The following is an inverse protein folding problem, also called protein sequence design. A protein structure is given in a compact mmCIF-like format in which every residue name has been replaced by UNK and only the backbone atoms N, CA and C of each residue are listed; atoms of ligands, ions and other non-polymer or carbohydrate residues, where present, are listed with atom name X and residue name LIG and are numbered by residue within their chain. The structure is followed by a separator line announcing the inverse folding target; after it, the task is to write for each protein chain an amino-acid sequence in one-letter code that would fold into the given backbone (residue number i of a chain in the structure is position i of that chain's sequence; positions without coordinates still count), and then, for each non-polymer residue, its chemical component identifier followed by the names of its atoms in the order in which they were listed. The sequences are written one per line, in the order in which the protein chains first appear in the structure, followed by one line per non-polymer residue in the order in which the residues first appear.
data_IF_553753998300
#
_entry.id   IF_553753998300
#
_cell.length_a   1.000
_cell.length_b   1.000
_cell.length_c   1.000
_cell.angle_alpha   90.00
_cell.angle_beta   90.00
_cell.angle_gamma   90.00
#
_symmetry.space_group_name_H-M   'P 1'
#
loop_
_entity.id
_entity.type
_entity.pdbx_description
1 polymer ?
#
# COMPACT_ATOMS: atom_id res chain seq x y z
N UNK A 1 -2.74 15.15 -27.02
CA UNK A 1 -1.98 14.36 -25.87
C UNK A 1 -2.56 14.92 -24.33
N UNK A 2 -3.31 13.68 -24.27
CA UNK A 2 -4.19 14.26 -22.63
C UNK A 2 -3.07 14.75 -21.54
N UNK A 3 -3.47 15.99 -21.01
CA UNK A 3 -2.77 16.57 -19.88
C UNK A 3 -2.57 15.83 -18.73
N UNK A 4 -1.59 15.40 -18.50
CA UNK A 4 -0.90 14.65 -16.87
C UNK A 4 -1.89 15.44 -15.68
N UNK A 5 -3.22 14.64 -15.16
CA UNK A 5 -3.14 15.60 -13.97
C UNK A 5 -2.36 15.14 -12.76
N UNK A 6 -1.36 15.09 -12.88
CA UNK A 6 0.10 15.20 -12.35
C UNK A 6 -0.24 14.85 -10.70
N UNK A 7 -1.35 14.92 -10.08
CA UNK A 7 -1.20 15.09 -8.86
C UNK A 7 -2.74 14.07 -8.45
N UNK A 8 -2.51 12.87 -8.46
CA UNK A 8 -3.58 12.20 -7.93
C UNK A 8 -3.79 12.68 -6.51
N UNK A 9 -4.85 12.30 -5.53
CA UNK A 9 -4.50 12.42 -4.34
C UNK A 9 -4.17 11.17 -3.52
N UNK A 10 -4.73 9.98 -3.92
CA UNK A 10 -4.51 8.71 -3.38
C UNK A 10 -3.19 8.18 -4.09
N UNK A 11 -3.08 7.55 -3.06
CA UNK A 11 -1.03 6.78 -3.25
C UNK A 11 -1.39 5.40 -3.27
N UNK A 12 -0.28 4.75 -4.13
CA UNK A 12 -0.42 3.21 -4.18
C UNK A 12 0.23 2.65 -2.59
N UNK A 13 -0.55 1.53 -2.20
CA UNK A 13 0.10 0.78 -0.97
C UNK A 13 -0.07 -0.57 -1.25
N UNK A 14 0.89 -1.23 -0.78
CA UNK A 14 0.79 -2.76 -1.02
C UNK A 14 0.15 -3.45 0.42
N UNK A 15 -0.80 -4.20 0.29
CA UNK A 15 -1.19 -5.28 1.32
C UNK A 15 -0.74 -6.65 1.16
N UNK A 16 -0.32 -7.20 2.31
CA UNK A 16 0.17 -8.62 2.54
C UNK A 16 -0.41 -9.86 3.31
N UNK A 17 -0.51 -11.17 2.46
CA UNK A 17 -1.12 -11.98 2.97
C UNK A 17 -0.62 -12.00 4.82
N UNK A 18 -1.50 -12.87 5.78
CA UNK A 18 -0.81 -12.84 6.77
C UNK A 18 0.36 -13.89 6.51
N UNK A 19 0.63 -14.80 6.23
CA UNK A 19 2.20 -15.89 5.59
C UNK A 19 3.43 -14.76 4.71
N UNK A 20 2.93 -13.26 4.42
CA UNK A 20 3.71 -12.75 3.63
C UNK A 20 3.97 -13.44 2.02
N UNK A 21 3.72 -14.40 1.93
CA UNK A 21 3.82 -14.85 0.41
C UNK A 21 3.14 -14.71 -0.63
N UNK A 22 1.89 -13.67 -0.08
CA UNK A 22 0.91 -13.04 -1.22
C UNK A 22 1.45 -11.42 -1.15
N UNK A 23 1.18 -10.49 -1.84
CA UNK A 23 1.14 -9.34 -2.09
C UNK A 23 0.14 -8.74 -3.31
N UNK A 24 -0.62 -8.06 -2.63
CA UNK A 24 -1.88 -7.18 -3.44
C UNK A 24 -1.59 -5.66 -3.53
N UNK A 25 -1.77 -4.77 -4.26
CA UNK A 25 -1.64 -3.27 -4.30
C UNK A 25 -2.51 -2.74 -4.90
N UNK A 26 -3.27 -1.60 -4.06
CA UNK A 26 -4.10 -0.61 -3.79
C UNK A 26 -4.37 0.84 -3.37
N UNK A 27 -5.02 1.58 -4.40
CA UNK A 27 -5.12 3.02 -3.87
C UNK A 27 -5.74 3.42 -2.66
N UNK A 28 -5.04 3.99 -1.90
CA UNK A 28 -5.97 5.04 -0.66
C UNK A 28 -5.50 6.27 -0.41
N UNK A 29 -6.56 7.14 -0.47
CA UNK A 29 -6.26 8.82 0.06
C UNK A 29 -5.95 8.87 1.45
N UNK A 30 -4.43 9.33 1.32
CA UNK A 30 -4.03 9.51 2.82
C UNK A 30 -4.85 10.67 3.65
N UNK A 31 -5.28 11.86 3.13
CA UNK A 31 -6.29 12.41 3.79
C UNK A 31 -7.35 11.66 4.84
N UNK A 32 -8.16 11.17 4.04
CA UNK A 32 -8.98 9.69 4.99
C UNK A 32 -8.64 9.02 6.34
N UNK A 33 -7.04 9.34 5.52
CA UNK A 33 -6.66 8.32 7.11
C UNK A 33 -6.78 9.52 8.36
N UNK A 34 -6.27 10.66 8.28
CA UNK A 34 -6.13 11.38 8.85
C UNK A 34 -7.54 12.22 9.73
N UNK A 35 -7.93 12.66 8.51
CA UNK A 35 -9.27 13.50 8.82
C UNK A 35 -10.68 12.49 9.30
N UNK A 36 -10.07 11.18 8.97
CA UNK A 36 -11.82 10.65 9.15
C UNK A 36 -11.39 9.08 10.30
N UNK A 37 -9.87 9.18 10.46
CA UNK A 37 -9.41 8.33 11.90
C UNK A 37 -9.41 7.16 10.81
N UNK A 38 -9.49 6.82 9.57
CA UNK A 38 -9.99 5.25 9.04
C UNK A 38 -8.75 4.28 9.33
N UNK A 39 -7.81 5.04 10.08
CA UNK A 39 -6.49 3.59 9.92
C UNK A 39 -5.09 3.15 9.06
N UNK A 40 -5.15 1.94 9.25
CA UNK A 40 -4.41 1.18 8.53
C UNK A 40 -5.57 0.23 7.61
N UNK A 41 -5.12 -0.25 6.56
CA UNK A 41 -6.54 -1.10 5.46
C UNK A 41 -6.01 -2.34 5.69
N UNK A 42 -7.38 -2.73 5.97
CA UNK A 42 -7.41 -4.47 6.13
C UNK A 42 -8.45 -4.98 5.70
N UNK A 43 -7.85 -5.80 4.34
CA UNK A 43 -8.86 -6.71 3.58
C UNK A 43 -9.18 -8.07 3.49
N UNK A 44 -10.21 -8.63 3.38
CA UNK A 44 -10.43 -10.00 3.32
C UNK A 44 -10.21 -10.15 1.65
N UNK A 45 -9.13 -10.69 1.16
CA UNK A 45 -8.88 -11.18 -0.15
C UNK A 45 -8.68 -12.45 -0.62
N UNK A 46 -9.26 -13.43 -1.42
CA UNK A 46 -8.55 -14.50 -2.13
C UNK A 46 -6.77 -14.43 -2.18
N UNK A 47 -6.04 -15.67 -1.59
CA UNK A 47 -4.93 -15.92 -1.72
C UNK A 47 -4.84 -17.01 -2.50
N UNK A 48 -4.50 -16.98 -3.91
CA UNK A 48 -4.29 -18.15 -4.31
C UNK A 48 -2.55 -19.27 -4.30
N UNK A 49 -2.01 -19.31 -3.27
CA UNK A 49 -1.33 -19.73 -2.84
C UNK A 49 -1.90 -21.03 -1.63
N UNK A 50 -2.80 -20.47 -1.00
CA UNK A 50 -3.63 -20.93 0.16
C UNK A 50 -4.66 -21.52 -0.24
N UNK A 51 -5.48 -20.62 -1.08
CA UNK A 51 -6.55 -21.16 -1.83
C UNK A 51 -7.76 -20.96 -1.08
N UNK A 52 -7.78 -19.81 -0.16
CA UNK A 52 -8.58 -19.22 0.50
C UNK A 52 -8.55 -17.91 1.12
N UNK A 53 -9.79 -17.35 1.54
CA UNK A 53 -9.78 -15.92 1.61
C UNK A 53 -8.91 -15.72 3.23
N UNK A 54 -7.94 -14.83 3.16
CA UNK A 54 -7.19 -14.31 4.33
C UNK A 54 -7.36 -12.77 4.15
N UNK A 55 -6.97 -12.55 5.79
CA UNK A 55 -7.21 -10.50 5.90
C UNK A 55 -5.49 -10.12 5.40
N UNK A 56 -5.64 -9.77 4.54
CA UNK A 56 -4.58 -8.69 4.10
C UNK A 56 -4.18 -7.77 4.87
N UNK A 57 -3.43 -7.33 5.32
CA UNK A 57 -3.15 -6.37 6.07
C UNK A 57 -1.98 -4.99 5.51
N UNK A 58 -1.87 -3.99 5.78
CA UNK A 58 -1.13 -3.31 4.74
C UNK A 58 0.70 -3.20 5.59
N UNK A 59 1.06 -2.80 4.56
CA UNK A 59 2.80 -3.33 4.19
C UNK A 59 3.71 -1.88 4.36
N UNK A 60 4.78 -1.55 5.80
CA UNK A 60 5.14 -0.48 5.85
C UNK A 60 6.04 0.03 4.72
N UNK A 61 6.72 -1.46 3.63
CA UNK A 61 7.52 -0.95 3.03
C UNK A 61 6.79 -0.69 1.54
N UNK A 62 7.38 0.99 1.81
CA UNK A 62 7.17 1.66 0.38
C UNK A 62 8.34 0.77 -0.56
N UNK A 63 7.58 0.84 -1.88
CA UNK A 63 8.27 0.46 -3.27
C UNK A 63 9.53 1.02 -3.27
N UNK A 64 10.54 0.78 -2.66
CA UNK A 64 12.12 0.92 -3.38
C UNK A 64 12.27 2.12 -3.97
N UNK A 65 12.19 3.17 -2.86
CA UNK A 65 12.67 4.71 -2.49
C UNK A 65 13.96 3.98 -2.11
N UNK A 66 15.19 4.20 -2.85
CA UNK A 66 16.29 4.49 -1.97
C UNK A 66 16.38 5.20 -1.15
N UNK A 67 17.08 4.81 -0.10
CA UNK A 67 16.97 5.54 1.10
C UNK A 67 18.48 6.11 0.91
N UNK A 68 18.52 7.57 0.46
CA UNK A 68 19.72 8.46 -0.50
C UNK A 68 20.49 8.19 1.44
N UNK A 69 21.23 7.50 1.42
CA UNK A 69 22.25 7.61 2.34
C UNK A 69 22.73 9.05 2.68
N UNK A 70 22.60 9.37 4.23
CA UNK A 70 22.85 10.71 4.42
C UNK A 70 24.37 11.47 3.74
N UNK A 71 24.53 12.27 3.24
CA UNK A 71 26.23 12.77 2.78
C UNK A 71 26.96 12.59 4.22
N UNK A 72 27.67 12.49 3.78
CA UNK A 72 28.96 12.54 5.07
C UNK A 72 29.90 13.74 5.01
N UNK A 73 29.94 14.74 5.99
CA UNK A 73 30.38 15.88 6.62
C UNK A 73 31.59 15.89 6.75
#
# INVERSE_FOLDING_TARGET
MAKSNSKSKRKLIGIVSPDGKARLYTTVNPQNRTNKSQGKLELKKYNPKTRQHEVFTETKKNLGRNEVKPKKH
#
